data_IF_522286551742
#
_entry.id   IF_522286551742
#
_cell.length_a   1.000
_cell.length_b   1.000
_cell.length_c   1.000
_cell.angle_alpha   90.00
_cell.angle_beta   90.00
_cell.angle_gamma   90.00
#
_symmetry.space_group_name_H-M   'P 1'
#
loop_
_entity.id
_entity.type
_entity.pdbx_description
1 polymer ?
#
# COMPACT_ATOMS: atom_id res chain seq x y z
N UNK A 1 0.97 20.67 -0.25
CA UNK A 1 1.26 20.32 1.48
C UNK A 1 1.69 18.71 1.38
N UNK A 2 1.75 18.39 2.37
CA UNK A 2 1.99 16.83 3.02
C UNK A 2 0.47 16.70 3.73
N UNK A 3 -0.17 15.96 3.97
CA UNK A 3 -1.12 15.77 4.55
C UNK A 3 -0.75 14.55 4.92
N UNK A 4 -0.38 14.90 6.65
CA UNK A 4 0.04 14.35 7.73
C UNK A 4 -1.03 12.85 8.18
N UNK A 5 -2.14 13.01 8.30
CA UNK A 5 -3.36 12.33 8.65
C UNK A 5 -3.11 11.39 7.20
N UNK A 6 -3.32 11.57 5.59
CA UNK A 6 -3.30 10.48 4.71
C UNK A 6 -2.44 9.66 4.70
N UNK A 7 -1.01 10.44 5.18
CA UNK A 7 0.82 9.65 5.62
C UNK A 7 0.35 8.61 6.52
N UNK A 8 -0.37 8.95 8.07
CA UNK A 8 -0.47 7.61 8.70
C UNK A 8 -1.11 6.65 8.60
N UNK A 9 -2.41 7.14 8.09
CA UNK A 9 -3.43 6.35 7.41
C UNK A 9 -2.60 5.02 6.73
N UNK A 10 -1.82 5.70 5.50
CA UNK A 10 -1.68 4.57 4.21
C UNK A 10 -0.11 3.98 4.57
N UNK A 11 -0.08 4.25 5.87
CA UNK A 11 1.58 3.58 6.40
C UNK A 11 1.03 2.32 7.53
N UNK A 12 -0.05 2.70 7.81
CA UNK A 12 -0.61 1.42 9.26
C UNK A 12 -1.20 0.61 8.05
N UNK A 13 -1.98 1.22 6.93
CA UNK A 13 -2.70 0.01 6.68
C UNK A 13 -2.12 -0.51 5.82
N UNK A 14 -0.75 0.00 4.82
CA UNK A 14 0.00 -0.98 4.14
C UNK A 14 0.58 -2.06 5.56
N UNK A 15 0.91 -1.60 6.78
CA UNK A 15 1.52 -2.71 7.38
C UNK A 15 0.73 -3.80 8.01
N UNK A 16 -0.51 -2.97 7.70
CA UNK A 16 -1.98 -4.32 8.08
C UNK A 16 -2.20 -5.02 7.01
N UNK A 17 -2.01 -4.90 6.19
CA UNK A 17 -2.28 -5.59 4.82
C UNK A 17 -1.01 -6.84 4.55
N UNK A 18 -0.11 -6.12 5.03
CA UNK A 18 1.10 -7.46 4.87
C UNK A 18 1.00 -8.26 6.11
N UNK A 19 0.69 -7.94 7.43
CA UNK A 19 0.81 -8.77 8.24
C UNK A 19 -0.68 -9.72 8.24
N UNK A 20 -1.87 -9.42 7.83
CA UNK A 20 -2.94 -9.94 7.25
C UNK A 20 -2.77 -10.82 5.98
N UNK A 21 -1.82 -10.94 5.06
CA UNK A 21 -1.10 -11.59 4.25
C UNK A 21 0.03 -12.64 5.02
N UNK A 22 0.39 -12.70 5.96
CA UNK A 22 1.65 -13.74 7.13
C UNK A 22 3.01 -12.84 6.13
N UNK A 23 3.05 -11.82 5.33
CA UNK A 23 4.39 -11.66 5.11
C UNK A 23 5.15 -10.70 5.40
N UNK A 24 6.56 -10.27 6.05
CA UNK A 24 7.30 -9.26 6.70
C UNK A 24 7.25 -8.11 5.73
N UNK A 25 7.18 -7.18 5.59
CA UNK A 25 7.90 -6.15 5.32
C UNK A 25 8.74 -5.12 5.85
N UNK A 26 10.22 -5.01 5.81
CA UNK A 26 11.37 -4.12 5.93
C UNK A 26 10.71 -2.86 5.61
N UNK A 27 11.37 -1.94 6.94
CA UNK A 27 10.74 -0.47 6.97
C UNK A 27 11.29 0.69 6.24
N UNK A 28 12.60 -0.12 5.68
CA UNK A 28 13.02 0.92 3.86
C UNK A 28 12.04 0.69 2.75
N UNK A 29 11.50 -1.03 2.99
CA UNK A 29 10.58 -0.89 1.44
C UNK A 29 9.13 -0.38 2.15
N UNK A 30 8.70 -0.52 3.37
CA UNK A 30 7.30 0.59 3.93
C UNK A 30 7.25 1.72 3.18
N UNK A 31 8.15 2.51 3.55
CA UNK A 31 8.69 4.31 3.27
C UNK A 31 8.75 4.05 1.56
N UNK A 32 9.40 3.57 1.27
CA UNK A 32 9.06 3.25 -0.57
C UNK A 32 7.82 3.45 -1.24
N UNK A 33 7.11 2.01 -0.67
CA UNK A 33 5.61 1.69 -0.57
C UNK A 33 4.73 3.02 -0.55
N UNK A 34 4.69 3.56 0.73
CA UNK A 34 4.00 4.76 1.10
C UNK A 34 4.22 6.01 0.10
N UNK A 35 5.39 6.16 0.00
CA UNK A 35 5.55 7.15 -0.71
C UNK A 35 5.23 6.73 -2.57
N UNK A 36 5.63 5.98 -3.25
CA UNK A 36 4.38 5.79 -3.93
C UNK A 36 2.98 5.89 -4.03
N UNK A 37 2.47 4.98 -3.30
CA UNK A 37 1.17 4.96 -3.33
C UNK A 37 0.38 6.05 -2.95
N UNK A 38 1.06 7.21 -2.32
CA UNK A 38 0.73 8.51 -2.01
C UNK A 38 0.58 9.13 -3.24
N UNK A 39 1.71 9.39 -3.69
CA UNK A 39 1.62 9.91 -5.15
C UNK A 39 0.76 9.34 -5.94
N UNK A 40 0.84 7.84 -6.14
CA UNK A 40 -0.82 7.55 -7.26
C UNK A 40 -2.00 7.90 -6.26
N UNK A 41 -2.42 7.94 -4.93
CA UNK A 41 -3.39 8.30 -4.68
C UNK A 41 -3.71 9.79 -4.96
N UNK A 42 -2.62 10.77 -4.87
CA UNK A 42 -2.58 12.52 -4.98
C UNK A 42 -2.89 12.37 -6.44
N UNK A 43 -2.57 12.10 -7.44
CA UNK A 43 -2.30 12.15 -8.82
C UNK A 43 -3.72 11.66 -9.82
N UNK A 44 -4.51 10.32 -8.67
CA UNK A 44 -5.92 10.08 -8.96
C UNK A 44 -7.09 10.81 -8.24
N UNK A 45 -6.79 11.67 -7.90
CA UNK A 45 -7.81 12.26 -6.88
C UNK A 45 -7.87 13.66 -7.74
N UNK A 46 -9.19 14.27 -7.31
CA UNK A 46 -9.38 15.82 -7.85
C UNK A 46 -8.84 17.03 -6.56
N UNK A 47 -8.71 16.24 -5.46
CA UNK A 47 -8.28 17.03 -4.15
C UNK A 47 -8.23 16.18 -3.09
N UNK A 48 -7.70 16.93 -1.98
CA UNK A 48 -7.55 16.07 -0.77
C UNK A 48 -9.07 15.57 0.01
N UNK A 49 -9.91 15.92 -0.41
CA UNK A 49 -11.70 15.60 -0.23
C UNK A 49 -11.57 14.10 -0.77
N UNK A 50 -11.03 13.57 -1.79
CA UNK A 50 -11.52 12.12 -2.51
C UNK A 50 -10.08 11.34 -1.84
N UNK A 51 -9.02 11.69 -1.19
CA UNK A 51 -7.94 10.87 -0.83
C UNK A 51 -8.74 10.30 0.25
N UNK A 52 -9.05 9.91 0.95
CA UNK A 52 -10.11 8.85 1.58
C UNK A 52 -10.72 8.12 1.37
N UNK A 53 -11.49 8.26 0.11
CA UNK A 53 -11.90 7.04 -0.94
C UNK A 53 -10.80 6.59 -1.39
N UNK A 54 -9.80 6.91 -2.15
CA UNK A 54 -8.70 6.72 -3.12
C UNK A 54 -7.46 5.72 -2.11
N UNK A 55 -7.76 6.40 -1.15
CA UNK A 55 -6.45 5.83 -0.14
C UNK A 55 -7.38 4.15 0.23
N UNK A 56 -8.99 4.24 0.66
CA UNK A 56 -9.82 2.87 0.92
C UNK A 56 -9.25 1.65 -0.13
N UNK A 57 -9.33 2.38 -1.69
CA UNK A 57 -9.64 1.45 -3.01
C UNK A 57 -8.39 1.32 -2.98
N UNK A 58 -6.99 2.16 -2.66
CA UNK A 58 -5.56 1.32 -3.36
C UNK A 58 -4.83 0.39 -1.88
N UNK A 59 -5.25 0.50 -1.00
CA UNK A 59 -5.34 -0.31 0.39
C UNK A 59 -6.03 -1.91 0.34
N UNK A 60 -7.40 -1.87 -0.58
CA UNK A 60 -8.25 -2.90 -1.17
C UNK A 60 -7.16 -3.71 -2.15
N UNK A 61 -6.84 -2.90 -3.25
CA UNK A 61 -6.37 -3.70 -4.08
C UNK A 61 -4.73 -4.35 -3.73
N UNK A 62 -4.46 -3.32 -2.63
CA UNK A 62 -2.75 -4.69 -2.33
C UNK A 62 -2.89 -5.31 -1.75
N UNK A 63 -4.19 -5.37 -0.58
CA UNK A 63 -4.37 -7.06 0.09
C UNK A 63 -4.75 -7.79 -0.93
N UNK A 64 -5.53 -7.63 -1.95
CA UNK A 64 -5.61 -8.40 -2.90
C UNK A 64 -4.33 -9.34 -3.76
N UNK A 65 -3.34 -8.03 -4.21
CA UNK A 65 -2.38 -8.38 -4.96
C UNK A 65 -1.00 -9.27 -4.41
N UNK A 66 -1.08 -9.12 -2.78
CA UNK A 66 -0.42 -9.63 -1.74
C UNK A 66 -1.60 -11.18 -1.69
N UNK A 67 -2.62 -11.03 -1.72
CA UNK A 67 -2.84 -12.70 -1.34
C UNK A 67 -3.23 -13.46 -2.71
N UNK A 68 -2.49 -12.60 -3.94
CA UNK A 68 -2.88 -13.41 -5.09
C UNK A 68 -1.43 -14.11 -5.28
N UNK A 69 -0.55 -13.39 -4.86
CA UNK A 69 1.26 -13.24 -5.06
C UNK A 69 1.68 -14.42 -3.99
N UNK A 70 0.73 -14.28 -2.80
CA UNK A 70 0.75 -15.80 -1.47
C UNK A 70 0.41 -17.41 -2.48
N UNK A 71 -0.55 -16.94 -3.40
CA UNK A 71 -1.24 -18.22 -4.09
C UNK A 71 -0.46 -18.54 -5.60
N UNK A 72 0.47 -17.34 -6.14
CA UNK A 72 1.08 -18.35 -7.24
C UNK A 72 2.96 -18.39 -6.35
N UNK A 73 3.35 -20.01 -6.43
CA UNK A 73 4.73 -20.00 -6.29
C UNK A 73 5.65 -19.85 -6.90
N UNK A 74 5.12 -19.58 -7.77
CA UNK A 74 6.21 -19.15 -9.67
C UNK A 74 6.86 -17.88 -8.94
N UNK A 75 6.25 -17.25 -8.49
CA UNK A 75 6.17 -15.40 -8.03
C UNK A 75 7.75 -15.29 -7.24
N UNK A 76 7.73 -16.25 -6.12
CA UNK A 76 8.51 -16.24 -4.85
C UNK A 76 10.31 -16.67 -5.56
N UNK A 77 9.92 -16.71 -6.56
CA UNK A 77 11.88 -17.35 -7.49
C UNK A 77 11.96 -15.65 -8.04
N UNK A 78 11.36 -14.90 -8.24
CA UNK A 78 12.46 -13.80 -8.65
C UNK A 78 12.71 -12.37 -8.04
N UNK A 79 12.65 -12.71 -6.37
CA UNK A 79 13.48 -11.80 -5.76
C UNK A 79 13.97 -12.45 -4.70
N UNK A 80 14.62 -13.69 -4.90
CA UNK A 80 15.95 -13.82 -4.46
C UNK A 80 17.33 -13.57 -5.34
#
# INVERSE_FOLDING_TARGET
MLDEDLMARLVDGITAAYKDAGQGLAPVHLGRMAARLVNEIVAASDGPEDYPGALKMRLAQLRNELRSAASDPASSKRLA
#
